data_IF_272039910060
#
_entry.id   IF_272039910060
#
_cell.length_a   1.000
_cell.length_b   1.000
_cell.length_c   1.000
_cell.angle_alpha   90.00
_cell.angle_beta   90.00
_cell.angle_gamma   90.00
#
_symmetry.space_group_name_H-M   'P 1'
#
loop_
_entity.id
_entity.type
_entity.pdbx_description
1 polymer ?
#
# COMPACT_ATOMS: atom_id res chain seq x y z
N UNK A 1 21.82 24.53 -2.46
CA UNK A 1 21.99 24.87 -3.75
C UNK A 1 22.80 23.55 -4.20
N UNK A 2 22.12 21.96 -4.58
CA UNK A 2 22.56 20.61 -4.58
C UNK A 2 21.39 20.73 -6.09
N UNK A 3 22.29 20.49 -7.21
CA UNK A 3 21.75 20.27 -8.54
C UNK A 3 20.84 19.06 -8.40
N UNK A 4 19.65 19.19 -8.92
CA UNK A 4 18.67 17.94 -9.41
C UNK A 4 19.27 17.79 -10.61
N UNK A 5 19.76 16.93 -11.26
CA UNK A 5 19.89 16.61 -12.13
C UNK A 5 19.05 15.04 -13.13
N UNK A 6 18.67 15.94 -13.76
CA UNK A 6 17.39 14.88 -14.62
C UNK A 6 17.59 13.66 -14.67
N UNK A 7 16.48 13.50 -13.65
CA UNK A 7 14.63 12.74 -14.46
C UNK A 7 13.40 13.13 -13.64
N UNK A 8 13.33 14.54 -14.37
CA UNK A 8 12.23 15.29 -13.52
C UNK A 8 10.82 14.78 -14.04
N UNK A 9 10.47 13.59 -13.87
CA UNK A 9 8.95 12.78 -13.43
C UNK A 9 8.40 14.20 -12.53
N UNK A 10 7.46 14.45 -13.37
CA UNK A 10 6.25 15.49 -13.09
C UNK A 10 5.73 14.73 -11.81
N UNK A 11 5.95 14.97 -10.68
CA UNK A 11 5.22 14.46 -9.28
C UNK A 11 3.87 15.56 -9.62
N UNK A 12 2.73 15.55 -9.38
CA UNK A 12 1.63 15.87 -8.95
C UNK A 12 1.98 16.73 -7.50
N UNK A 13 1.30 17.85 -7.26
CA UNK A 13 1.49 18.73 -6.03
C UNK A 13 1.73 18.13 -4.62
N UNK A 14 0.44 17.46 -4.86
CA UNK A 14 0.10 16.48 -3.81
C UNK A 14 0.69 15.48 -3.63
N UNK A 15 1.61 14.58 -4.43
CA UNK A 15 2.86 13.37 -4.46
C UNK A 15 4.03 14.20 -3.67
N UNK A 16 4.48 15.65 -3.92
CA UNK A 16 5.61 16.23 -3.27
C UNK A 16 5.01 16.46 -2.14
N UNK A 17 4.18 16.80 -1.44
CA UNK A 17 3.98 17.26 -0.62
C UNK A 17 3.70 15.64 0.54
N UNK A 18 3.41 14.88 -0.46
CA UNK A 18 3.41 13.21 0.49
C UNK A 18 4.58 12.85 1.22
N UNK A 19 5.59 13.09 0.02
CA UNK A 19 7.08 12.79 -0.01
C UNK A 19 7.31 13.13 1.09
N UNK A 20 7.30 14.74 1.02
CA UNK A 20 7.74 15.57 1.89
C UNK A 20 7.41 15.51 3.30
N UNK A 21 5.93 14.77 3.45
CA UNK A 21 5.66 14.73 4.63
C UNK A 21 6.44 13.39 5.08
N UNK A 22 6.54 12.16 4.44
CA UNK A 22 7.26 11.03 4.78
C UNK A 22 8.55 11.18 5.23
N UNK A 23 9.32 12.29 4.78
CA UNK A 23 10.72 12.98 5.40
C UNK A 23 10.78 13.18 6.71
N UNK A 24 9.46 14.09 6.40
CA UNK A 24 9.92 14.77 7.75
C UNK A 24 9.39 13.67 8.91
N UNK A 25 8.87 12.69 9.17
CA UNK A 25 8.46 11.92 9.74
C UNK A 25 9.58 10.65 9.81
N UNK A 26 10.55 11.09 9.87
CA UNK A 26 12.03 10.41 9.38
C UNK A 26 11.76 8.94 8.45
N UNK A 27 11.53 9.30 7.35
CA UNK A 27 11.77 8.11 6.28
C UNK A 27 10.07 7.24 7.25
N UNK A 28 9.35 7.28 7.91
CA UNK A 28 8.60 6.19 8.16
C UNK A 28 7.79 6.68 8.18
N UNK A 29 5.88 5.62 7.36
CA UNK A 29 5.05 6.17 7.46
C UNK A 29 3.94 5.60 6.49
N UNK A 30 3.17 6.23 6.60
CA UNK A 30 1.89 5.50 5.54
C UNK A 30 1.21 6.76 4.64
N UNK A 31 1.24 5.97 3.35
CA UNK A 31 0.84 7.47 2.85
C UNK A 31 -0.83 7.11 2.06
N UNK A 32 -1.81 7.33 2.27
CA UNK A 32 -3.38 6.69 2.81
C UNK A 32 -4.02 7.78 1.28
N UNK A 33 -3.72 7.53 0.13
CA UNK A 33 -4.66 8.70 -0.95
C UNK A 33 -5.27 7.66 -1.95
N UNK A 34 -6.46 8.16 -2.44
CA UNK A 34 -7.94 7.67 -2.95
C UNK A 34 -6.87 6.55 -4.62
N UNK A 35 -7.80 5.36 -4.92
CA UNK A 35 -7.17 4.73 -6.03
C UNK A 35 -7.38 5.52 -7.27
N UNK A 36 -6.07 5.64 -8.16
CA UNK A 36 -6.02 6.18 -9.99
C UNK A 36 -5.40 7.74 -9.19
N UNK A 37 -5.01 8.09 -7.83
CA UNK A 37 -4.14 9.39 -7.84
C UNK A 37 -2.73 9.44 -8.14
N UNK A 38 -2.09 7.97 -8.40
CA UNK A 38 -0.70 7.96 -8.84
C UNK A 38 0.63 7.62 -7.40
N UNK A 39 -0.37 7.35 -6.23
CA UNK A 39 0.54 6.69 -4.76
C UNK A 39 1.57 6.16 -5.28
N UNK A 40 1.71 5.26 -6.08
CA UNK A 40 3.16 4.45 -6.98
C UNK A 40 4.34 5.49 -7.45
N UNK A 41 3.55 6.59 -7.90
CA UNK A 41 4.95 7.68 -7.90
C UNK A 41 5.40 8.12 -6.88
N UNK A 42 4.56 8.56 -5.74
CA UNK A 42 5.64 8.50 -4.51
C UNK A 42 6.44 7.30 -3.87
N UNK A 43 5.99 6.18 -4.37
CA UNK A 43 7.10 5.25 -3.81
C UNK A 43 8.53 5.04 -4.89
N UNK A 44 8.26 5.68 -6.26
CA UNK A 44 8.96 5.54 -6.95
C UNK A 44 9.94 6.85 -6.65
N UNK A 45 9.74 7.79 -6.35
CA UNK A 45 10.30 9.03 -5.79
C UNK A 45 11.69 8.47 -4.97
N UNK A 46 10.45 7.89 -3.76
CA UNK A 46 11.25 7.16 -2.36
C UNK A 46 12.30 5.95 -2.39
N UNK A 47 11.60 5.61 -3.73
CA UNK A 47 12.98 4.55 -3.98
C UNK A 47 14.23 4.95 -4.92
N UNK A 48 14.05 6.24 -5.55
CA UNK A 48 15.42 6.68 -6.04
C UNK A 48 16.24 7.13 -5.26
N UNK A 49 15.15 8.22 -4.03
CA UNK A 49 15.80 9.01 -3.17
C UNK A 49 16.84 7.35 -2.44
N UNK A 50 16.45 6.45 -2.01
CA UNK A 50 17.07 5.63 -1.07
C UNK A 50 18.13 5.18 -1.96
N UNK A 51 18.01 4.70 -3.63
CA UNK A 51 19.34 4.24 -4.33
C UNK A 51 20.55 5.16 -4.28
N UNK A 52 19.86 6.34 -4.36
CA UNK A 52 21.50 7.67 -4.72
C UNK A 52 21.55 7.31 -3.43
N UNK A 53 21.22 6.73 -2.20
CA UNK A 53 22.08 7.17 -0.94
C UNK A 53 22.45 5.78 -0.73
N UNK A 54 22.49 4.71 -1.46
CA UNK A 54 23.28 3.33 -1.33
C UNK A 54 22.47 2.61 -0.89
N UNK A 55 21.23 2.66 -0.60
CA UNK A 55 20.36 1.76 0.23
C UNK A 55 19.53 0.56 -0.81
N UNK A 56 19.61 -0.54 0.06
CA UNK A 56 18.73 -1.73 -0.95
C UNK A 56 17.31 -1.24 -0.79
N UNK A 57 16.31 -1.68 -1.58
CA UNK A 57 14.68 -1.11 -1.47
C UNK A 57 14.18 -2.54 -1.74
N UNK A 58 13.02 -3.10 -1.01
CA UNK A 58 12.37 -4.07 -1.07
C UNK A 58 10.97 -3.46 -1.63
N UNK A 59 10.24 -3.98 -2.22
CA UNK A 59 8.90 -3.60 -2.48
C UNK A 59 8.27 -4.66 -2.46
N UNK A 60 7.08 -4.65 -1.41
CA UNK A 60 6.63 -5.95 -1.22
C UNK A 60 4.84 -5.95 -1.81
N UNK A 61 4.43 -6.81 -2.73
CA UNK A 61 3.31 -6.05 -3.42
C UNK A 61 2.07 -7.17 -2.65
N UNK A 62 0.61 -7.20 -2.89
CA UNK A 62 -0.57 -8.17 -2.60
C UNK A 62 -0.61 -9.70 -3.71
N UNK A 63 -0.07 -9.04 -4.87
CA UNK A 63 -0.47 -10.14 -5.92
C UNK A 63 0.98 -10.41 -7.24
N UNK A 64 1.07 -11.24 -7.82
CA UNK A 64 2.20 -11.10 -9.16
C UNK A 64 1.44 -10.23 -10.25
N UNK A 65 0.17 -9.93 -10.49
CA UNK A 65 0.04 -9.16 -11.30
C UNK A 65 0.78 -8.09 -10.83
N UNK A 66 0.61 -7.26 -9.57
CA UNK A 66 1.49 -5.56 -9.11
C UNK A 66 2.61 -5.87 -9.13
N UNK A 67 3.48 -7.18 -9.32
CA UNK A 67 4.61 -7.40 -8.97
C UNK A 67 5.35 -7.15 -10.46
N UNK A 68 4.79 -7.55 -11.77
CA UNK A 68 4.89 -7.22 -12.65
C UNK A 68 5.09 -5.81 -13.06
N UNK A 69 3.67 -5.16 -13.06
CA UNK A 69 3.00 -3.79 -12.89
C UNK A 69 4.84 -3.12 -12.36
N UNK A 70 4.79 -3.38 -11.13
CA UNK A 70 5.72 -2.50 -10.41
C UNK A 70 7.20 -2.77 -10.85
N UNK A 71 7.64 -3.73 -11.32
CA UNK A 71 8.81 -4.28 -12.05
C UNK A 71 9.23 -3.48 -13.44
N UNK A 72 8.11 -3.19 -14.07
CA UNK A 72 7.49 -2.51 -15.52
C UNK A 72 8.01 -1.20 -15.02
N UNK A 73 7.18 -0.44 -14.17
CA UNK A 73 7.67 1.08 -13.92
C UNK A 73 8.99 0.92 -13.04
N UNK A 74 9.50 0.35 -12.73
CA UNK A 74 10.78 0.52 -12.21
C UNK A 74 12.25 0.77 -12.74
N UNK A 75 11.34 -0.06 -14.35
CA UNK A 75 12.74 -0.21 -15.40
C UNK A 75 12.70 1.23 -16.18
N UNK A 76 11.06 1.62 -16.06
CA UNK A 76 10.91 3.03 -16.89
C UNK A 76 11.22 4.39 -16.35
N UNK A 77 11.21 4.31 -14.85
CA UNK A 77 11.62 5.02 -13.76
C UNK A 77 13.14 5.10 -13.35
N UNK A 78 13.38 4.11 -13.48
CA UNK A 78 14.75 3.79 -12.62
C UNK A 78 15.73 2.73 -13.68
N UNK A 79 15.97 3.19 -15.29
CA UNK A 79 16.44 2.14 -15.96
C UNK A 79 17.81 1.76 -15.58
N UNK A 80 18.64 2.69 -14.83
CA UNK A 80 20.19 2.17 -14.24
C UNK A 80 20.33 1.18 -13.17
N UNK A 81 18.92 0.61 -12.68
CA UNK A 81 19.06 0.03 -11.66
C UNK A 81 18.97 -1.23 -11.76
N UNK A 82 19.85 -2.44 -11.26
CA UNK A 82 19.52 -3.99 -11.01
C UNK A 82 18.18 -4.32 -10.46
N UNK A 83 16.80 -4.46 -11.35
CA UNK A 83 15.98 -5.11 -10.38
C UNK A 83 15.46 -6.28 -10.77
N UNK A 84 15.32 -7.01 -9.09
CA UNK A 84 15.27 -8.64 -9.19
C UNK A 84 13.52 -9.16 -9.18
N UNK A 85 13.20 -9.63 -8.68
CA UNK A 85 12.01 -10.40 -8.63
C UNK A 85 12.04 -11.50 -7.82
N UNK A 86 11.05 -11.88 -6.56
CA UNK A 86 11.16 -12.80 -5.90
C UNK A 86 9.71 -13.33 -5.70
N UNK A 87 9.44 -14.82 -5.69
CA UNK A 87 8.06 -15.38 -5.52
C UNK A 87 7.81 -15.70 -6.99
N UNK A 88 6.35 -16.26 -6.94
CA UNK A 88 5.97 -17.35 -8.57
C UNK A 88 7.35 -17.93 -8.86
N UNK A 89 7.98 -18.09 -10.09
CA UNK A 89 8.81 -18.52 -10.53
C UNK A 89 10.27 -17.83 -10.36
N UNK A 90 10.49 -16.69 -9.99
CA UNK A 90 10.81 -15.77 -10.01
C UNK A 90 12.27 -15.97 -8.14
N UNK A 91 13.14 -16.07 -8.54
CA UNK A 91 14.10 -16.48 -7.48
C UNK A 91 15.57 -15.71 -7.49
N UNK A 92 15.54 -14.37 -7.58
CA UNK A 92 16.38 -13.23 -7.87
C UNK A 92 16.42 -12.90 -6.35
N UNK A 93 17.99 -12.93 -6.62
CA UNK A 93 18.74 -12.68 -4.68
C UNK A 93 19.01 -11.07 -4.49
N UNK A 94 19.01 -10.79 -3.12
CA UNK A 94 19.06 -9.77 -2.42
C UNK A 94 20.08 -8.98 -3.28
N UNK A 95 21.42 -10.14 -3.22
CA UNK A 95 22.82 -9.32 -3.42
C UNK A 95 23.14 -8.76 -5.04
N UNK A 96 22.64 -9.63 -6.30
CA UNK A 96 22.60 -9.16 -7.22
C UNK A 96 21.44 -8.32 -7.99
N UNK A 97 20.62 -7.36 -6.85
CA UNK A 97 19.78 -6.15 -7.68
C UNK A 97 20.05 -4.94 -6.59
N UNK A 98 19.77 -3.92 -6.90
CA UNK A 98 19.47 -2.91 -6.09
C UNK A 98 18.49 -3.11 -5.34
N UNK A 99 16.89 -2.92 -6.41
CA UNK A 99 15.88 -2.74 -5.73
C UNK A 99 14.92 -4.42 -6.36
N UNK A 100 14.31 -4.89 -5.48
CA UNK A 100 13.82 -6.35 -5.60
C UNK A 100 12.39 -6.57 -5.20
N UNK A 101 11.08 -6.76 -6.16
CA UNK A 101 10.21 -6.70 -5.67
C UNK A 101 9.25 -8.25 -5.61
N UNK A 102 8.80 -8.05 -4.71
CA UNK A 102 8.27 -9.17 -4.18
C UNK A 102 6.75 -9.45 -3.74
N UNK A 103 5.95 -10.80 -3.74
CA UNK A 103 4.50 -10.68 -3.22
C UNK A 103 4.64 -10.91 -1.59
N UNK A 104 3.70 -10.37 -0.74
CA UNK A 104 4.01 -10.51 0.40
C UNK A 104 4.06 -11.90 1.04
N UNK A 105 3.54 -13.19 0.54
CA UNK A 105 3.72 -14.57 0.78
C UNK A 105 4.91 -14.62 0.65
N UNK A 106 5.83 -14.31 -0.40
CA UNK A 106 6.76 -14.76 -0.73
C UNK A 106 7.89 -14.29 0.18
N UNK A 107 7.81 -12.66 0.28
CA UNK A 107 8.32 -11.98 1.69
C UNK A 107 8.27 -12.36 3.28
N UNK A 108 7.46 -12.84 3.34
CA UNK A 108 6.38 -14.02 4.73
C UNK A 108 7.62 -14.84 4.79
N UNK A 109 7.77 -15.77 3.93
CA UNK A 109 8.35 -16.88 3.50
C UNK A 109 9.94 -16.90 3.92
N UNK A 110 10.40 -16.33 2.56
CA UNK A 110 11.57 -16.21 2.75
C UNK A 110 12.21 -14.79 3.19
N UNK A 111 11.51 -14.10 3.58
CA UNK A 111 12.50 -12.39 4.61
C UNK A 111 13.31 -12.41 4.00
N UNK A 112 13.75 -11.85 2.78
CA UNK A 112 14.85 -10.74 2.24
C UNK A 112 15.26 -9.35 2.89
N UNK A 113 16.39 -10.08 3.41
CA UNK A 113 16.74 -8.51 4.51
C UNK A 113 17.80 -8.05 3.47
N UNK A 114 17.87 -6.98 3.91
CA UNK A 114 18.96 -5.70 3.33
C UNK A 114 20.71 -6.25 3.36
N UNK A 115 21.06 -6.54 2.17
CA UNK A 115 22.50 -6.77 1.76
C UNK A 115 23.20 -6.50 2.72
N UNK A 116 23.29 -5.09 3.14
CA UNK A 116 24.18 -4.26 4.00
C UNK A 116 23.68 -3.92 5.64
N UNK A 117 25.14 -3.89 6.53
CA UNK A 117 24.09 -3.22 7.67
C UNK A 117 24.00 -1.54 6.98
N UNK A 118 24.19 -1.30 6.36
CA UNK A 118 23.56 0.47 5.81
C UNK A 118 22.20 0.09 6.13
N UNK A 119 20.89 -0.70 5.87
CA UNK A 119 19.42 -0.86 6.04
C UNK A 119 19.20 -0.73 4.90
N UNK A 120 18.18 -0.20 4.84
CA UNK A 120 17.32 -0.50 3.24
C UNK A 120 15.95 0.17 3.88
N UNK A 121 15.45 0.88 2.31
CA UNK A 121 13.88 0.80 2.54
C UNK A 121 13.19 -0.21 2.38
N UNK A 122 12.01 -0.56 2.94
CA UNK A 122 10.51 -1.12 2.60
C UNK A 122 9.58 -0.35 2.21
N UNK A 123 8.88 -0.68 0.81
CA UNK A 123 7.76 -0.01 0.72
C UNK A 123 6.60 -1.81 0.42
N UNK A 124 5.54 -1.17 0.82
CA UNK A 124 4.59 -1.99 0.94
C UNK A 124 2.95 -1.56 0.08
N UNK A 125 3.21 -1.82 -0.52
CA UNK A 125 1.73 -1.79 -1.83
C UNK A 125 0.18 -2.46 -1.06
N UNK A 126 -0.34 -1.76 -0.72
CA UNK A 126 -1.74 -2.43 -0.31
C UNK A 126 -1.46 -2.72 0.72
N UNK A 127 -0.87 -1.43 1.66
CA UNK A 127 -0.52 -2.03 3.09
C UNK A 127 -1.54 -2.52 4.11
N UNK A 128 -2.91 -2.41 3.87
CA UNK A 128 -3.94 -2.45 4.83
C UNK A 128 -3.74 -3.90 4.55
N UNK A 129 -3.60 -4.73 3.58
CA UNK A 129 -3.64 -6.14 3.56
C UNK A 129 -2.32 -6.65 4.22
N UNK A 130 -1.70 -6.11 5.27
CA UNK A 130 -0.33 -6.75 5.61
C UNK A 130 -0.79 -7.34 6.90
N UNK A 131 -2.52 -6.89 7.74
CA UNK A 131 -2.39 -7.03 9.35
C UNK A 131 -2.50 -8.18 9.68
N UNK A 132 -3.28 -9.62 8.84
CA UNK A 132 -3.16 -10.50 9.20
C UNK A 132 -1.92 -11.26 9.51
N UNK A 133 -1.99 -12.40 10.74
CA UNK A 133 -1.13 -12.87 11.14
C UNK A 133 0.05 -13.87 10.41
N UNK A 134 0.03 -14.06 9.13
CA UNK A 134 0.86 -14.86 8.33
C UNK A 134 1.27 -13.95 7.70
N UNK A 135 1.13 -12.78 7.07
CA UNK A 135 1.29 -11.36 6.36
C UNK A 135 1.92 -10.49 7.20
N UNK A 136 1.99 -10.17 7.92
CA UNK A 136 2.64 -9.18 9.25
C UNK A 136 3.73 -9.90 9.03
N UNK A 137 4.55 -11.23 8.91
CA UNK A 137 5.64 -11.40 8.41
C UNK A 137 7.06 -10.91 7.53
N UNK A 138 5.76 -10.02 6.63
CA UNK A 138 6.57 -9.82 5.52
C UNK A 138 6.44 -8.30 5.97
N UNK A 139 6.06 -7.61 6.84
CA UNK A 139 6.78 -6.45 7.21
C UNK A 139 8.14 -6.38 8.00
N UNK A 140 9.18 -6.54 7.08
CA UNK A 140 10.72 -6.74 7.89
C UNK A 140 11.15 -5.84 8.97
N UNK A 141 11.21 -5.93 9.80
CA UNK A 141 11.75 -4.73 10.71
C UNK A 141 12.83 -4.33 10.53
N UNK A 142 13.93 -5.41 10.07
CA UNK A 142 15.67 -4.90 9.66
C UNK A 142 15.67 -3.81 8.31
N UNK A 143 14.53 -3.13 8.17
CA UNK A 143 14.25 -2.15 7.34
C UNK A 143 14.09 -0.94 8.14
N UNK A 144 14.96 0.06 8.11
CA UNK A 144 14.95 1.41 9.08
C UNK A 144 14.24 2.05 8.44
N UNK A 145 13.54 2.37 6.80
CA UNK A 145 13.35 3.12 5.87
C UNK A 145 11.59 2.44 5.81
N UNK A 146 10.68 3.05 6.16
CA UNK A 146 9.23 2.34 6.06
C UNK A 146 8.33 2.73 5.12
N UNK A 147 7.95 2.43 3.99
CA UNK A 147 6.98 3.21 3.63
C UNK A 147 5.73 2.45 3.05
N UNK A 148 4.41 3.12 3.88
CA UNK A 148 3.15 1.96 3.36
C UNK A 148 2.42 3.02 2.66
N UNK A 149 1.59 2.07 1.14
CA UNK A 149 0.75 2.62 0.50
C UNK A 149 -0.78 1.96 0.55
N UNK A 150 -1.49 2.71 0.91
CA UNK A 150 -3.14 2.21 0.68
C UNK A 150 -4.12 3.34 0.22
N UNK A 151 -5.13 2.65 -0.38
CA UNK A 151 -6.18 4.00 -1.04
C UNK A 151 -7.00 3.92 0.70
N UNK A 152 -7.70 2.99 1.41
CA UNK A 152 -8.16 3.45 2.80
C UNK A 152 -7.13 2.39 3.83
N UNK A 153 -7.62 2.57 4.99
CA UNK A 153 -6.90 1.79 6.24
C UNK A 153 -7.93 1.42 7.03
N UNK A 154 -9.34 1.57 6.96
CA UNK A 154 -10.26 1.16 7.41
C UNK A 154 -10.20 -0.66 7.41
N UNK A 155 -10.10 -1.10 8.02
CA UNK A 155 -10.56 -2.93 8.67
C UNK A 155 -11.38 -2.93 10.04
N UNK A 156 -12.17 -3.90 9.61
CA UNK A 156 -13.06 -4.04 10.66
C UNK A 156 -11.98 -5.01 11.90
N UNK A 157 -11.04 -5.57 11.59
CA UNK A 157 -10.18 -6.01 12.78
C UNK A 157 -9.19 -4.64 13.18
N UNK A 158 -8.39 -5.10 14.19
CA UNK A 158 -7.17 -4.49 15.12
C UNK A 158 -5.88 -4.22 14.29
N UNK A 159 -5.80 -4.98 13.45
CA UNK A 159 -5.02 -5.01 12.82
C UNK A 159 -4.10 -3.54 12.39
N UNK A 160 -4.47 -2.27 12.07
CA UNK A 160 -4.41 -1.24 11.94
C UNK A 160 -3.26 -0.85 13.30
N UNK A 161 -3.84 -0.93 14.21
CA UNK A 161 -3.69 -0.40 15.09
C UNK A 161 -2.18 -1.21 15.68
N UNK A 162 -2.39 -2.79 15.67
CA UNK A 162 -1.60 -3.60 16.38
C UNK A 162 -0.83 -4.08 15.51
N UNK A 163 -0.56 -3.79 14.57
CA UNK A 163 0.58 -4.12 13.49
C UNK A 163 0.67 -3.18 12.59
N UNK A 164 0.11 -2.14 11.66
CA UNK A 164 0.60 -1.47 11.10
C UNK A 164 1.28 -0.05 11.46
N UNK A 165 0.37 0.48 12.51
CA UNK A 165 0.75 1.96 13.14
C UNK A 165 2.10 1.52 13.99
N UNK A 166 2.14 0.34 14.65
CA UNK A 166 3.39 -0.09 15.13
C UNK A 166 4.75 -0.30 14.37
N UNK A 167 4.61 -0.55 13.12
CA UNK A 167 5.44 -0.70 11.70
C UNK A 167 6.30 0.42 11.02
N UNK A 168 4.74 1.42 10.83
CA UNK A 168 4.95 2.54 10.13
C UNK A 168 5.51 3.50 11.04
N UNK A 169 4.79 3.68 11.70
CA UNK A 169 4.57 4.94 12.60
C UNK A 169 3.83 6.41 12.65
N UNK A 170 3.18 5.34 11.73
CA UNK A 170 1.45 6.31 11.99
C UNK A 170 1.50 6.76 10.29
N UNK A 171 -0.20 7.77 9.91
CA UNK A 171 0.27 7.67 9.05
C UNK A 171 0.60 9.48 8.75
N UNK A 172 1.74 9.72 7.79
CA UNK A 172 2.27 10.69 7.42
C UNK A 172 1.23 11.41 6.43
N UNK A 173 0.73 10.66 5.50
CA UNK A 173 -0.23 11.84 4.63
C UNK A 173 -1.01 11.34 4.47
N UNK A 174 -2.48 12.37 4.38
CA UNK A 174 -3.81 11.64 3.78
C UNK A 174 -4.00 12.54 2.41
N UNK A 175 -4.91 11.85 1.15
CA UNK A 175 -4.97 12.85 0.19
C UNK A 175 -6.48 11.81 -0.65
N UNK A 176 -7.63 12.46 0.10
CA UNK A 176 -8.90 12.03 0.12
C UNK A 176 -9.38 12.58 -0.95
N UNK A 177 -10.77 11.67 -1.26
CA UNK A 177 -11.38 12.36 -2.77
C UNK A 177 -12.08 13.28 -2.78
N UNK A 178 -12.47 14.63 -1.86
CA UNK A 178 -12.71 15.72 -2.24
C UNK A 178 -11.52 16.34 -2.71
N UNK A 179 -10.05 16.83 -2.53
CA UNK A 179 -8.84 17.28 -2.59
C UNK A 179 -8.61 16.48 -4.21
N UNK A 180 -9.07 14.96 -4.56
CA UNK A 180 -8.18 14.88 -5.47
C UNK A 180 -8.96 15.00 -6.32
N UNK A 181 -10.43 15.45 -6.45
CA UNK A 181 -11.66 16.20 -6.86
C UNK A 181 -11.14 17.74 -7.38
N UNK A 182 -11.11 17.95 -6.60
CA UNK A 182 -10.54 19.59 -6.30
C UNK A 182 -9.12 19.61 -7.07
N UNK A 183 -8.80 18.84 -7.37
CA UNK A 183 -7.05 19.45 -8.09
C UNK A 183 -7.09 18.56 -9.65
N UNK A 184 -8.52 17.90 -9.69
CA UNK A 184 -8.52 17.61 -11.26
C UNK A 184 -8.13 16.16 -11.26
N UNK A 185 -7.52 15.78 -10.67
CA UNK A 185 -6.83 14.22 -10.53
C UNK A 185 -7.67 12.48 -10.51
N UNK A 186 -8.77 13.04 -9.69
CA UNK A 186 -10.23 12.17 -9.99
C UNK A 186 -11.18 12.91 -10.40
N UNK A 187 -11.60 11.76 -11.37
CA UNK A 187 -13.38 12.30 -11.95
C UNK A 187 -14.46 12.54 -10.85
N UNK A 188 -15.37 13.36 -10.80
CA UNK A 188 -16.55 13.63 -10.11
C UNK A 188 -17.45 12.45 -9.98
N UNK A 189 -17.60 11.51 -9.09
CA UNK A 189 -18.30 10.17 -9.35
C UNK A 189 -19.70 10.86 -9.53
N UNK A 190 -20.30 10.42 -11.03
CA UNK A 190 -21.80 10.27 -10.82
C UNK A 190 -22.68 9.19 -9.91
N UNK A 191 -23.21 8.87 -9.18
CA UNK A 191 -24.29 8.20 -8.46
C UNK A 191 -25.42 7.75 -9.06
N UNK A 192 -26.08 7.04 -9.86
CA UNK A 192 -27.25 6.54 -10.26
C UNK A 192 -27.99 5.61 -9.24
N UNK A 193 -29.27 5.93 -8.84
CA UNK A 193 -30.14 4.98 -8.20
C UNK A 193 -31.03 3.86 -8.78
N UNK A 194 -30.88 2.46 -9.26
CA UNK A 194 -32.00 2.02 -10.04
C UNK A 194 -33.22 1.17 -8.94
N UNK A 195 -33.92 2.14 -8.56
CA UNK A 195 -34.86 0.67 -7.61
C UNK A 195 -35.05 0.22 -8.29
N UNK A 196 -35.15 -1.45 -7.96
CA UNK A 196 -35.59 -2.40 -8.15
C UNK A 196 -36.40 -3.61 -7.52
N UNK A 197 -37.95 -3.57 -7.90
CA UNK A 197 -38.74 -3.98 -6.64
C UNK A 197 -38.55 -5.67 -7.15
N UNK A 198 -38.09 -5.86 -5.85
CA UNK A 198 -38.44 -7.79 -5.29
C UNK A 198 -39.89 -8.22 -5.64
N UNK A 199 -39.34 -9.31 -6.66
CA UNK A 199 -41.11 -10.35 -6.60
C UNK A 199 -41.70 -10.55 -5.31
N UNK A 200 -42.53 -11.19 -4.96
CA UNK A 200 -43.26 -10.86 -4.09
C UNK A 200 -43.02 -12.68 -2.71
N UNK A 201 -41.98 -13.36 -3.86
CA UNK A 201 -41.13 -14.62 -3.18
C UNK A 201 -40.15 -13.71 -2.87
N UNK A 202 -39.26 -13.21 -3.24
CA UNK A 202 -37.93 -12.60 -2.93
C UNK A 202 -38.36 -11.44 -2.13
N UNK A 203 -39.35 -10.69 -2.24
CA UNK A 203 -40.04 -10.31 -1.06
C UNK A 203 -40.21 -10.39 0.69
N UNK A 204 -40.81 -11.92 0.60
CA UNK A 204 -40.88 -12.69 1.59
C UNK A 204 -39.72 -13.02 2.38
N UNK A 205 -38.86 -13.70 1.28
CA UNK A 205 -37.67 -14.14 2.00
C UNK A 205 -36.54 -13.06 2.19
N UNK A 206 -36.64 -12.22 1.44
CA UNK A 206 -35.83 -10.93 2.48
C UNK A 206 -36.74 -10.28 3.86
N UNK A 207 -38.03 -10.03 3.79
CA UNK A 207 -38.46 -10.11 5.17
C UNK A 207 -38.40 -10.92 6.27
N UNK A 208 -38.19 -12.20 5.84
CA UNK A 208 -38.23 -13.58 6.66
C UNK A 208 -36.55 -13.03 7.58
N UNK A 209 -35.64 -12.83 6.66
CA UNK A 209 -34.52 -13.11 6.45
C UNK A 209 -33.81 -11.84 8.00
N UNK A 210 -34.39 -10.83 7.22
CA UNK A 210 -33.97 -9.36 8.10
C UNK A 210 -35.02 -9.23 9.54
N UNK A 211 -36.18 -10.59 9.88
CA UNK A 211 -36.74 -10.68 11.01
C UNK A 211 -36.14 -11.40 11.56
N UNK A 212 -35.00 -12.67 10.76
CA UNK A 212 -34.38 -13.01 11.86
C UNK A 212 -33.17 -12.68 12.68
N UNK A 213 -32.65 -11.66 11.81
CA UNK A 213 -31.28 -10.77 11.88
C UNK A 213 -31.96 -9.91 13.14
N UNK A 214 -32.98 -9.46 13.04
CA UNK A 214 -33.49 -8.25 14.21
C UNK A 214 -33.51 -9.66 15.43
N UNK A 215 -33.93 -10.30 15.55
CA UNK A 215 -33.62 -11.20 16.32
C UNK A 215 -32.69 -11.80 16.87
N UNK A 216 -31.86 -12.26 16.27
CA UNK A 216 -30.41 -12.80 16.60
C UNK A 216 -30.11 -11.34 17.26
N UNK A 217 -29.72 -10.12 16.52
CA UNK A 217 -29.03 -9.17 17.18
C UNK A 217 -29.64 -8.70 18.61
N UNK A 218 -30.98 -8.99 18.72
CA UNK A 218 -31.97 -8.56 20.41
C UNK A 218 -30.77 -9.77 21.54
N UNK A 219 -31.02 -11.17 20.60
CA UNK A 219 -30.64 -11.96 22.15
C UNK A 219 -29.29 -12.16 22.33
N UNK A 220 -28.33 -11.37 21.15
CA UNK A 220 -26.96 -11.13 21.33
C UNK A 220 -26.65 -9.62 22.52
N UNK A 221 -27.81 -9.01 22.67
CA UNK A 221 -27.29 -7.41 23.36
C UNK A 221 -27.94 -8.27 24.40
N UNK A 222 -28.72 -8.98 24.77
CA UNK A 222 -29.31 -9.40 26.30
C UNK A 222 -28.24 -10.68 27.28
N UNK A 223 -27.12 -11.11 26.16
CA UNK A 223 -26.07 -11.80 27.01
C UNK A 223 -25.31 -10.75 27.63
N UNK A 224 -25.12 -11.31 29.38
CA UNK A 224 -24.43 -10.25 30.39
C UNK A 224 -23.02 -10.29 29.75
#
# INVERSE_FOLDING_TARGET
>A
TAAMNHTDYFLYRWQLDALTSWLRCGRSGIVEAVTGSGKTNVALAAAADAHRRGLFVLVVVPSRVLMNQWTARLHEFLPQCRIGRLGDTFTDQVKDCDILVTTRHSASAKKPLPPTDAGGLIIADECHGFGGATLRKSLIHEYQERLGLTATLERSDEAVEKTLIPFFGGVCYRYGFGQAISDGVCAQPRVAFAAVPLADDERSEYDAIEASLVQARQTLRDVP
#
